data_IF_279870768195
#
_entry.id   IF_279870768195
#
_cell.length_a   1.000
_cell.length_b   1.000
_cell.length_c   1.000
_cell.angle_alpha   90.00
_cell.angle_beta   90.00
_cell.angle_gamma   90.00
#
_symmetry.space_group_name_H-M   'P 1'
#
loop_
_entity.id
_entity.type
_entity.pdbx_description
1 polymer ?
#
# COMPACT_ATOMS: atom_id res chain seq x y z
N UNK A 1 -1.71 -23.34 24.35
CA UNK A 1 -1.16 -22.91 22.84
C UNK A 1 -2.54 -23.16 22.08
N UNK A 2 -3.96 -22.44 21.75
CA UNK A 2 -5.17 -22.80 21.63
C UNK A 2 -5.01 -23.13 20.20
N UNK A 3 -5.55 -24.41 19.72
CA UNK A 3 -5.34 -25.21 18.79
C UNK A 3 -6.65 -24.55 18.11
N UNK A 4 -5.61 -23.45 17.06
CA UNK A 4 -7.04 -22.51 15.93
C UNK A 4 -6.37 -23.34 14.42
N UNK A 5 -7.62 -24.07 13.98
CA UNK A 5 -7.08 -24.94 12.81
C UNK A 5 -6.19 -24.11 11.73
N UNK A 6 -5.32 -25.34 11.17
CA UNK A 6 -4.18 -25.01 10.62
C UNK A 6 -4.37 -23.82 9.75
N UNK A 7 -5.56 -23.70 8.32
CA UNK A 7 -5.40 -22.30 7.53
C UNK A 7 -5.52 -21.02 8.67
N UNK A 8 -6.39 -21.01 9.33
CA UNK A 8 -6.85 -19.72 10.38
C UNK A 8 -5.22 -19.66 11.06
N UNK A 9 -4.33 -20.59 11.53
CA UNK A 9 -3.49 -20.06 12.14
C UNK A 9 -2.22 -19.90 11.48
N UNK A 10 -2.61 -20.38 9.46
CA UNK A 10 -1.21 -19.42 8.38
C UNK A 10 -1.96 -18.13 8.46
N UNK A 11 -2.98 -17.55 8.31
CA UNK A 11 -3.91 -16.28 8.18
C UNK A 11 -3.53 -15.32 9.28
N UNK A 12 -3.23 -15.73 10.52
CA UNK A 12 -3.01 -14.91 11.86
C UNK A 12 -1.25 -14.88 11.73
N UNK A 13 -0.68 -16.21 11.10
CA UNK A 13 0.99 -15.78 10.97
C UNK A 13 1.36 -14.76 9.71
N UNK A 14 0.68 -15.05 8.50
CA UNK A 14 0.75 -13.65 7.60
C UNK A 14 0.45 -12.54 7.88
N UNK A 15 -0.83 -11.88 8.13
CA UNK A 15 -1.11 -11.03 9.41
C UNK A 15 -0.13 -10.61 10.08
N UNK A 16 0.20 -11.35 11.17
CA UNK A 16 0.98 -10.10 12.03
C UNK A 16 2.79 -10.22 11.44
N UNK A 17 3.08 -10.40 9.98
CA UNK A 17 3.88 -9.56 9.39
C UNK A 17 4.10 -8.09 9.21
N UNK A 18 2.54 -7.89 9.20
CA UNK A 18 2.13 -6.49 8.70
C UNK A 18 2.91 -5.44 9.84
N UNK A 19 3.03 -4.07 9.42
CA UNK A 19 3.20 -3.12 10.26
C UNK A 19 1.80 -2.81 11.36
N UNK A 20 2.63 -2.80 12.61
CA UNK A 20 1.49 -2.44 13.64
C UNK A 20 0.43 -3.85 13.71
N UNK A 21 0.49 -4.66 13.48
CA UNK A 21 -0.04 -5.52 13.53
C UNK A 21 0.00 -6.73 14.67
N UNK A 22 -0.04 -6.27 16.43
CA UNK A 22 0.88 -7.31 17.02
C UNK A 22 -0.55 -8.79 16.65
N UNK A 23 0.27 -10.12 17.94
CA UNK A 23 -0.03 -11.59 17.54
C UNK A 23 -1.74 -11.59 17.50
N UNK A 24 -1.85 -10.59 19.29
CA UNK A 24 -4.01 -10.82 19.47
C UNK A 24 -4.85 -10.02 18.57
N UNK A 25 -3.85 -8.86 17.55
CA UNK A 25 -5.02 -8.17 16.68
C UNK A 25 -4.78 -9.18 15.33
N UNK A 26 -4.26 -9.48 15.03
CA UNK A 26 -3.58 -10.59 13.77
C UNK A 26 -4.76 -11.62 14.18
N UNK A 27 -4.83 -12.67 15.06
CA UNK A 27 -5.92 -13.36 15.48
C UNK A 27 -7.58 -13.10 15.51
N UNK A 28 -7.61 -12.34 15.85
CA UNK A 28 -9.09 -11.25 15.99
C UNK A 28 -8.93 -10.81 14.61
N UNK A 29 -8.40 -10.11 13.67
CA UNK A 29 -8.60 -10.21 12.32
C UNK A 29 -8.70 -11.50 11.35
N UNK A 30 -8.32 -12.20 12.00
CA UNK A 30 -7.87 -13.60 10.78
C UNK A 30 -9.39 -14.14 11.19
N UNK A 31 -9.76 -14.90 12.25
CA UNK A 31 -11.20 -15.34 12.81
C UNK A 31 -12.15 -14.14 12.37
N UNK A 32 -12.01 -12.87 11.87
CA UNK A 32 -12.98 -12.05 11.47
C UNK A 32 -13.25 -12.18 10.10
N UNK A 33 -12.72 -12.89 9.23
CA UNK A 33 -11.92 -13.14 8.11
C UNK A 33 -12.65 -14.48 7.93
N UNK A 34 -12.44 -15.72 8.54
CA UNK A 34 -13.24 -16.63 8.24
C UNK A 34 -14.90 -16.55 8.99
N UNK A 35 -15.37 -15.61 9.12
CA UNK A 35 -16.85 -15.66 9.48
C UNK A 35 -17.36 -14.66 8.33
N UNK A 36 -16.36 -14.17 7.58
CA UNK A 36 -16.92 -13.42 6.48
C UNK A 36 -17.77 -13.79 5.46
N UNK A 37 -18.28 -13.01 4.46
CA UNK A 37 -19.21 -13.98 3.40
C UNK A 37 -17.99 -13.30 2.10
N UNK A 38 -17.72 -14.94 1.79
CA UNK A 38 -16.96 -15.36 0.71
C UNK A 38 -16.12 -14.40 -0.27
N UNK A 39 -17.36 -13.50 -0.68
CA UNK A 39 -17.32 -12.41 -2.01
C UNK A 39 -16.23 -11.10 -1.73
N UNK A 40 -16.55 -10.90 0.38
CA UNK A 40 -15.95 -10.08 0.05
C UNK A 40 -14.28 -9.92 0.53
N UNK A 41 -14.09 -11.22 0.97
CA UNK A 41 -12.91 -11.89 1.71
C UNK A 41 -11.88 -11.74 0.25
N UNK A 42 -12.69 -12.33 -1.19
CA UNK A 42 -12.16 -12.83 -2.52
C UNK A 42 -12.00 -11.33 -2.85
N UNK A 43 -12.45 -10.07 -3.10
CA UNK A 43 -11.78 -8.64 -3.27
C UNK A 43 -11.44 -8.51 -2.30
N UNK A 44 -10.68 -8.59 -1.04
CA UNK A 44 -9.97 -7.85 -0.11
C UNK A 44 -8.70 -9.11 -0.76
N UNK A 45 -8.62 -9.83 -1.19
CA UNK A 45 -7.22 -10.75 -1.67
C UNK A 45 -6.86 -9.95 -3.00
N UNK A 46 -8.00 -10.13 -3.84
CA UNK A 46 -8.25 -9.25 -5.25
C UNK A 46 -7.62 -7.69 -5.09
N UNK A 47 -7.68 -7.32 -4.29
CA UNK A 47 -7.07 -5.95 -4.20
C UNK A 47 -6.03 -5.90 -3.75
N UNK A 48 -5.56 -6.82 -3.08
CA UNK A 48 -4.14 -7.14 -2.54
C UNK A 48 -3.09 -7.10 -3.12
N UNK A 49 -3.50 -8.23 -3.94
CA UNK A 49 -2.33 -8.55 -5.17
C UNK A 49 -2.86 -7.68 -6.42
N UNK A 50 -3.47 -6.88 -6.69
CA UNK A 50 -3.91 -6.11 -7.86
C UNK A 50 -3.11 -5.10 -8.01
N UNK A 51 -3.19 -4.35 -6.25
CA UNK A 51 -2.12 -3.05 -5.70
C UNK A 51 -0.72 -3.51 -6.06
N UNK A 52 -0.70 -4.37 -5.75
CA UNK A 52 0.82 -4.97 -6.11
C UNK A 52 1.41 -5.27 -7.36
N UNK A 53 0.65 -6.13 -7.92
CA UNK A 53 1.16 -6.04 -9.69
C UNK A 53 1.12 -4.76 -10.41
N UNK A 54 0.24 -4.11 -10.04
CA UNK A 54 0.09 -2.57 -11.11
C UNK A 54 0.62 -1.83 -10.27
N UNK A 55 1.01 -1.37 -9.02
CA UNK A 55 1.73 -0.34 -8.46
C UNK A 55 3.36 -0.49 -8.94
N UNK A 56 4.22 0.61 -9.43
CA UNK A 56 5.39 0.44 -9.83
C UNK A 56 6.31 1.68 -9.21
N UNK A 57 7.02 2.12 -9.29
CA UNK A 57 8.17 3.49 -9.23
C UNK A 57 8.24 4.36 -10.52
N UNK A 58 7.78 5.61 -10.40
CA UNK A 58 7.88 6.35 -11.89
C UNK A 58 9.31 6.16 -11.60
N UNK A 59 9.74 6.30 -13.30
CA UNK A 59 11.59 6.31 -14.05
C UNK A 59 12.06 7.48 -13.82
N UNK A 60 11.59 8.78 -13.07
CA UNK A 60 11.71 10.02 -13.91
C UNK A 60 12.05 10.38 -12.23
N UNK A 61 11.02 9.97 -11.41
CA UNK A 61 10.99 10.59 -9.74
C UNK A 61 10.72 9.98 -8.51
N UNK A 62 10.88 8.55 -8.84
CA UNK A 62 10.33 7.53 -7.75
C UNK A 62 9.13 7.28 -6.84
N UNK A 63 8.02 8.86 -7.55
CA UNK A 63 7.02 8.21 -7.09
C UNK A 63 6.10 7.08 -7.24
N UNK A 64 5.48 6.43 -6.25
CA UNK A 64 4.79 5.03 -6.57
C UNK A 64 3.48 5.69 -7.76
N UNK A 65 3.38 4.81 -8.66
CA UNK A 65 2.57 5.16 -10.01
C UNK A 65 2.24 3.89 -10.78
N UNK A 66 0.98 3.88 -11.08
CA UNK A 66 0.42 2.91 -12.40
C UNK A 66 1.19 3.62 -13.54
N UNK A 67 1.21 4.42 -13.87
CA UNK A 67 1.70 4.91 -15.31
C UNK A 67 3.30 5.60 -15.49
N UNK A 68 3.80 5.45 -16.57
CA UNK A 68 5.13 6.36 -17.15
C UNK A 68 5.31 7.01 -17.89
N UNK A 69 5.71 8.63 -17.77
CA UNK A 69 5.50 8.84 -16.39
C UNK A 69 4.73 9.38 -15.30
N UNK A 70 4.85 9.22 -14.54
CA UNK A 70 3.81 9.48 -13.25
C UNK A 70 3.06 10.95 -13.87
N UNK A 71 1.71 10.83 -12.91
CA UNK A 71 0.69 12.16 -13.00
C UNK A 71 1.24 13.75 -12.30
N UNK A 72 2.64 13.45 -11.29
CA UNK A 72 3.13 14.50 -11.38
C UNK A 72 4.22 14.65 -12.34
N UNK A 73 5.14 13.72 -13.24
CA UNK A 73 6.10 14.14 -13.84
C UNK A 73 5.65 14.89 -15.28
N UNK A 74 4.03 14.90 -15.87
CA UNK A 74 3.45 14.97 -16.55
C UNK A 74 2.61 16.41 -16.61
N UNK A 75 2.36 16.73 -15.48
CA UNK A 75 1.43 17.87 -15.13
C UNK A 75 2.70 19.70 -15.39
N UNK A 76 2.25 20.32 -16.73
CA UNK A 76 2.86 21.52 -17.04
C UNK A 76 3.07 22.44 -15.98
N UNK A 77 1.96 22.34 -15.00
CA UNK A 77 1.72 23.08 -13.75
C UNK A 77 3.11 23.23 -12.55
N UNK A 78 3.47 22.23 -13.24
CA UNK A 78 4.78 22.08 -11.89
C UNK A 78 6.32 22.50 -12.64
N UNK A 79 6.08 23.45 -11.72
CA UNK A 79 8.04 24.15 -12.20
C UNK A 79 9.10 22.96 -12.06
N UNK A 80 9.66 22.73 -13.58
CA UNK A 80 10.86 21.71 -13.58
C UNK A 80 11.97 22.06 -13.42
N UNK A 81 12.24 23.47 -12.92
CA UNK A 81 13.26 23.95 -12.34
C UNK A 81 13.99 23.62 -10.65
N UNK A 82 12.69 23.43 -10.22
CA UNK A 82 12.45 23.02 -8.92
C UNK A 82 12.34 21.54 -8.40
N UNK A 83 13.64 20.46 -7.61
CA UNK A 83 13.47 19.64 -7.23
C UNK A 83 12.93 19.44 -5.84
N UNK A 84 12.40 18.73 -5.45
CA UNK A 84 12.39 18.14 -3.49
C UNK A 84 12.67 16.59 -3.76
N UNK A 85 14.31 16.83 -3.21
CA UNK A 85 15.07 15.05 -3.01
C UNK A 85 14.53 14.86 -1.70
N UNK A 86 13.45 13.64 -1.49
CA UNK A 86 12.99 12.97 -0.72
C UNK A 86 13.75 11.72 -0.46
N UNK A 87 12.98 11.00 0.55
CA UNK A 87 14.11 9.34 1.38
C UNK A 87 13.05 8.13 0.40
N UNK A 88 11.86 8.61 0.81
CA UNK A 88 11.08 7.29 0.08
C UNK A 88 10.26 7.51 -0.74
N UNK A 89 9.20 6.77 -1.90
CA UNK A 89 8.16 7.38 -2.52
C UNK A 89 6.78 7.73 -1.37
N UNK A 90 6.83 7.07 -0.45
CA UNK A 90 6.11 7.72 0.20
C UNK A 90 5.83 9.11 0.84
N UNK A 91 7.21 9.74 0.52
CA UNK A 91 7.65 11.12 1.16
C UNK A 91 7.06 11.78 -0.07
N UNK A 92 7.17 11.31 -1.41
CA UNK A 92 6.98 11.97 -2.54
C UNK A 92 5.19 12.30 -2.32
N UNK A 93 4.67 11.58 -1.98
CA UNK A 93 2.79 11.35 -1.35
C UNK A 93 2.92 12.08 -0.67
N UNK A 94 3.55 12.58 0.63
CA UNK A 94 2.96 13.03 1.64
C UNK A 94 3.12 15.00 1.47
N UNK A 95 4.42 14.89 0.62
CA UNK A 95 4.92 16.20 -0.32
C UNK A 95 3.83 17.08 -1.09
N UNK A 96 3.21 16.23 -2.08
CA UNK A 96 2.49 16.27 -2.84
C UNK A 96 1.19 16.56 -1.87
N UNK A 97 0.41 15.62 -1.10
CA UNK A 97 -0.74 15.98 -0.28
C UNK A 97 -1.11 17.08 0.41
N UNK A 98 0.35 18.14 1.17
CA UNK A 98 0.60 19.10 1.57
C UNK A 98 -0.21 20.39 0.55
N UNK A 99 -0.02 20.11 -0.91
CA UNK A 99 -0.02 20.98 -1.43
C UNK A 99 0.84 21.98 -2.04
N UNK A 100 1.33 22.47 -0.86
CA UNK A 100 2.68 23.71 -0.78
C UNK A 100 3.76 23.56 -1.88
N UNK A 101 3.91 21.98 -2.36
CA UNK A 101 5.14 22.40 -3.55
C UNK A 101 4.51 22.43 -4.80
N UNK A 102 5.30 23.30 -5.68
CA UNK A 102 4.83 22.98 -6.97
C UNK A 102 6.05 22.80 -8.04
N UNK A 103 6.65 22.09 -7.29
CA UNK A 103 8.31 21.80 -8.27
C UNK A 103 7.57 20.03 -8.79
N UNK A 104 8.64 19.64 -9.56
CA UNK A 104 8.57 18.51 -10.01
C UNK A 104 9.69 17.03 -8.80
#
# INVERSE_FOLDING_TARGET
MDSLPEPVAALVAALGQLPGIGPRSAERLALHLVQTESGQVKQLAEALTAAKDRIGFCQDCGALTECQPCSLCVDDRRDGAVFCVVETAVDVINVDKSGAFKGR
#
